data_IF_121436559358
#
_entry.id   IF_121436559358
#
_cell.length_a   1.000
_cell.length_b   1.000
_cell.length_c   1.000
_cell.angle_alpha   90.00
_cell.angle_beta   90.00
_cell.angle_gamma   90.00
#
_symmetry.space_group_name_H-M   'P 1'
#
loop_
_entity.id
_entity.type
_entity.pdbx_description
1 polymer ?
#
# COMPACT_ATOMS: atom_id res chain seq x y z
N UNK A 1 30.72 25.71 -23.30
CA UNK A 1 32.10 25.26 -22.89
C UNK A 1 31.46 23.98 -22.60
N UNK A 2 32.68 23.32 -23.24
CA UNK A 2 32.74 21.67 -23.93
C UNK A 2 33.34 20.99 -22.65
N UNK A 3 32.08 20.16 -21.81
CA UNK A 3 32.40 19.12 -21.55
C UNK A 3 32.88 17.70 -22.46
N UNK A 4 33.65 17.18 -22.00
CA UNK A 4 34.16 15.94 -21.72
C UNK A 4 34.56 15.04 -21.45
N UNK A 5 34.56 14.14 -21.14
CA UNK A 5 35.13 13.06 -19.70
C UNK A 5 34.27 11.67 -19.52
N UNK A 6 34.16 10.89 -20.52
CA UNK A 6 34.91 9.93 -20.29
C UNK A 6 34.71 9.00 -18.95
N UNK A 7 34.03 7.95 -19.07
CA UNK A 7 34.12 6.76 -17.79
C UNK A 7 34.33 5.47 -19.05
N UNK A 8 35.15 5.44 -18.92
CA UNK A 8 35.80 3.74 -19.10
C UNK A 8 34.79 2.84 -18.61
N UNK A 9 34.67 1.97 -19.61
CA UNK A 9 34.69 -0.05 -19.63
C UNK A 9 35.06 0.19 -19.01
N UNK A 10 34.78 -1.13 -17.87
CA UNK A 10 34.52 -2.50 -17.21
C UNK A 10 34.04 -3.17 -17.32
N UNK A 11 34.56 -4.51 -18.09
CA UNK A 11 33.83 -6.28 -18.21
C UNK A 11 34.60 -6.67 -16.74
N UNK A 12 33.44 -7.78 -16.26
CA UNK A 12 33.74 -8.82 -14.67
C UNK A 12 32.70 -9.66 -14.99
N UNK A 13 33.02 -11.11 -14.85
CA UNK A 13 32.16 -12.92 -15.16
C UNK A 13 31.70 -13.18 -14.69
N UNK A 14 30.79 -13.78 -15.08
CA UNK A 14 29.70 -15.16 -14.34
C UNK A 14 30.46 -15.85 -13.59
N UNK A 15 29.72 -16.46 -12.10
CA UNK A 15 30.24 -17.34 -11.84
C UNK A 15 28.66 -18.32 -11.20
N UNK A 16 28.44 -19.27 -11.92
CA UNK A 16 27.50 -20.07 -11.45
C UNK A 16 27.52 -21.25 -9.85
N UNK A 17 26.77 -21.98 -9.56
CA UNK A 17 26.86 -22.97 -9.45
C UNK A 17 25.66 -23.07 -8.14
N UNK A 18 24.89 -24.08 -7.56
CA UNK A 18 24.59 -24.20 -6.13
C UNK A 18 22.76 -25.16 -6.52
N UNK A 19 22.62 -26.34 -6.82
CA UNK A 19 21.69 -26.90 -7.07
C UNK A 19 21.74 -27.73 -5.47
N UNK A 20 20.78 -27.73 -4.88
CA UNK A 20 19.99 -28.81 -3.93
C UNK A 20 18.61 -29.10 -4.02
N UNK A 21 18.32 -30.40 -4.02
CA UNK A 21 17.01 -31.28 -4.37
C UNK A 21 16.69 -32.02 -3.30
N UNK A 22 15.83 -31.77 -2.80
CA UNK A 22 14.45 -32.88 -1.82
C UNK A 22 13.30 -32.41 -1.70
N UNK A 23 12.36 -33.07 -2.11
CA UNK A 23 11.71 -34.57 -2.21
C UNK A 23 11.30 -34.72 -1.39
N UNK A 24 9.65 -35.33 -1.19
CA UNK A 24 8.82 -36.33 -0.74
C UNK A 24 8.54 -35.78 0.22
N UNK A 25 6.87 -35.53 0.65
CA UNK A 25 5.11 -35.77 0.67
C UNK A 25 5.07 -36.68 2.01
N UNK A 26 4.44 -36.47 2.60
CA UNK A 26 3.16 -37.32 3.37
C UNK A 26 3.18 -38.24 4.29
N UNK A 27 2.63 -37.78 5.24
CA UNK A 27 2.27 -38.70 6.22
C UNK A 27 0.31 -38.96 6.01
N UNK A 28 -0.01 -40.37 6.27
CA UNK A 28 -1.13 -40.52 5.84
C UNK A 28 -1.58 -41.09 7.63
N UNK A 29 -2.36 -39.92 8.43
CA UNK A 29 -3.19 -40.76 9.17
C UNK A 29 -4.78 -40.96 9.71
N UNK A 30 -4.68 -42.18 9.46
CA UNK A 30 -5.95 -43.05 9.63
C UNK A 30 -6.17 -43.05 11.38
N UNK A 31 -8.12 -42.84 11.48
CA UNK A 31 -8.38 -43.50 11.86
C UNK A 31 -10.12 -43.52 11.97
N UNK A 32 -10.74 -45.02 11.24
CA UNK A 32 -12.38 -44.86 11.65
C UNK A 32 -12.87 -45.32 13.09
N UNK A 33 -14.40 -44.03 13.09
CA UNK A 33 -14.60 -44.75 13.77
C UNK A 33 -16.17 -43.94 13.77
N UNK A 34 -17.38 -44.32 13.46
CA UNK A 34 -18.50 -43.86 13.91
C UNK A 34 -19.48 -45.31 15.02
N UNK A 35 -20.15 -44.92 15.59
CA UNK A 35 -21.35 -44.71 15.65
C UNK A 35 -22.23 -43.82 15.99
N UNK A 36 -23.18 -43.35 15.43
CA UNK A 36 -24.76 -42.99 15.51
C UNK A 36 -24.89 -42.20 17.27
N UNK A 37 -24.44 -40.81 17.37
CA UNK A 37 -25.64 -40.68 18.61
C UNK A 37 -25.45 -38.97 17.73
N UNK A 38 -27.49 -38.97 18.00
CA UNK A 38 -27.60 -37.41 17.14
C UNK A 38 -27.24 -36.18 18.75
N UNK A 39 -26.46 -34.93 18.52
CA UNK A 39 -26.55 -33.98 18.65
C UNK A 39 -27.60 -32.76 18.77
N UNK A 40 -28.22 -33.15 19.87
CA UNK A 40 -29.04 -31.83 20.02
C UNK A 40 -28.51 -30.45 19.61
N UNK A 41 -29.05 -29.29 18.95
CA UNK A 41 -28.48 -28.22 19.10
C UNK A 41 -28.25 -27.74 19.95
N UNK A 42 -27.01 -27.70 20.70
CA UNK A 42 -26.64 -27.09 21.85
C UNK A 42 -26.85 -25.37 21.71
N UNK A 43 -27.29 -24.56 22.20
CA UNK A 43 -26.88 -23.24 21.77
C UNK A 43 -25.72 -22.39 22.25
N UNK A 44 -24.90 -22.12 20.55
CA UNK A 44 -23.72 -21.77 20.76
C UNK A 44 -23.78 -20.49 21.60
N UNK A 45 -22.82 -20.58 22.72
CA UNK A 45 -22.48 -19.31 23.67
C UNK A 45 -22.08 -18.61 22.75
N UNK A 46 -22.46 -17.39 22.54
CA UNK A 46 -21.53 -16.36 21.75
C UNK A 46 -20.45 -15.84 23.42
N UNK A 47 -19.07 -16.24 22.66
CA UNK A 47 -18.37 -15.92 23.77
C UNK A 47 -18.02 -14.77 22.97
N UNK A 48 -18.46 -13.15 23.97
CA UNK A 48 -18.59 -11.75 23.93
C UNK A 48 -16.84 -11.30 23.35
N UNK A 49 -16.72 -11.60 21.94
CA UNK A 49 -15.53 -10.78 21.36
C UNK A 49 -15.85 -9.33 21.37
N UNK A 50 -15.41 -8.29 22.20
CA UNK A 50 -15.74 -7.01 21.61
C UNK A 50 -15.39 -7.36 20.07
N UNK A 51 -16.90 -6.81 19.11
CA UNK A 51 -17.16 -6.31 17.96
C UNK A 51 -15.38 -5.44 18.09
N UNK A 52 -14.59 -5.76 17.21
CA UNK A 52 -13.88 -4.25 16.54
C UNK A 52 -14.33 -3.72 16.33
N UNK A 53 -14.23 -2.42 15.80
CA UNK A 53 -14.64 -1.16 15.59
C UNK A 53 -15.29 -1.64 14.22
N UNK A 54 -16.58 -1.46 13.72
CA UNK A 54 -17.18 -2.05 12.70
C UNK A 54 -16.33 -1.73 11.67
N UNK A 55 -16.30 -2.38 10.39
CA UNK A 55 -15.34 -1.81 9.22
C UNK A 55 -16.74 -0.54 8.53
N UNK A 56 -15.88 0.11 8.23
CA UNK A 56 -16.17 1.14 7.69
C UNK A 56 -16.85 1.10 6.69
N UNK A 57 -18.30 1.44 6.07
CA UNK A 57 -18.79 1.12 4.97
C UNK A 57 -18.18 1.58 4.24
N UNK A 58 -17.91 0.59 2.65
CA UNK A 58 -17.71 1.25 1.49
C UNK A 58 -17.72 2.53 1.16
N UNK A 59 -17.03 3.44 0.55
CA UNK A 59 -16.99 4.70 0.38
C UNK A 59 -16.91 5.81 1.51
N UNK A 60 -16.60 5.29 2.49
CA UNK A 60 -16.32 5.95 4.25
C UNK A 60 -15.44 7.15 3.34
N UNK A 61 -15.27 8.01 4.20
CA UNK A 61 -13.87 9.24 3.98
C UNK A 61 -13.65 9.42 5.06
N UNK A 62 -12.02 8.85 5.51
CA UNK A 62 -11.70 8.80 6.65
C UNK A 62 -10.69 9.94 6.42
N UNK A 63 -10.82 11.18 7.52
CA UNK A 63 -9.90 12.44 8.05
C UNK A 63 -9.13 12.14 9.26
N UNK A 64 -7.98 12.97 9.30
CA UNK A 64 -7.22 12.98 10.05
C UNK A 64 -7.83 13.79 11.16
N UNK A 65 -7.44 14.25 12.02
CA UNK A 65 -7.39 15.33 13.43
C UNK A 65 -7.45 16.82 12.50
N UNK A 66 -6.10 16.94 11.53
CA UNK A 66 -6.04 17.95 10.78
C UNK A 66 -7.31 18.22 10.12
N UNK A 67 -7.76 17.42 9.41
CA UNK A 67 -9.05 17.57 8.27
C UNK A 67 -8.64 16.84 7.24
N UNK A 68 -7.34 16.31 7.43
CA UNK A 68 -6.55 15.84 5.94
C UNK A 68 -7.57 14.39 5.98
N UNK A 69 -8.11 14.24 4.01
CA UNK A 69 -8.55 13.09 4.16
C UNK A 69 -7.40 12.21 3.72
N UNK A 70 -7.34 11.36 4.90
CA UNK A 70 -6.06 10.04 4.62
C UNK A 70 -6.73 8.33 4.00
N UNK A 71 -7.71 8.41 3.63
CA UNK A 71 -8.72 7.03 3.35
C UNK A 71 -9.91 7.48 3.00
N UNK A 72 -10.20 6.55 1.59
CA UNK A 72 -11.16 7.13 0.93
C UNK A 72 -11.79 4.87 0.71
N UNK A 73 -12.73 4.87 1.31
CA UNK A 73 -12.67 3.50 1.43
C UNK A 73 -13.46 2.73 -0.23
N UNK A 74 -12.85 3.05 -1.07
CA UNK A 74 -13.67 3.09 -2.75
C UNK A 74 -12.16 2.59 -3.04
N UNK A 75 -12.04 1.57 -4.32
CA UNK A 75 -10.73 0.93 -4.86
C UNK A 75 -10.23 2.00 -5.34
N UNK A 76 -8.69 1.76 -5.54
CA UNK A 76 -7.67 3.08 -6.02
C UNK A 76 -8.28 2.26 -7.43
N UNK A 77 -8.04 3.88 -8.26
CA UNK A 77 -7.98 3.12 -9.78
C UNK A 77 -6.93 4.50 -10.42
N UNK A 78 -6.12 3.79 -11.11
CA UNK A 78 -4.89 3.95 -11.85
C UNK A 78 -4.27 3.25 -12.00
N UNK A 79 -3.83 3.41 -13.68
CA UNK A 79 -2.85 2.32 -13.82
C UNK A 79 -1.21 2.39 -13.37
N UNK A 80 -0.74 1.21 -13.35
CA UNK A 80 0.48 1.11 -12.87
C UNK A 80 1.70 2.10 -13.08
N UNK A 81 1.42 2.88 -14.62
CA UNK A 81 2.56 3.96 -14.36
C UNK A 81 2.46 5.09 -13.87
N UNK A 82 0.79 5.21 -13.21
CA UNK A 82 0.17 6.37 -12.86
C UNK A 82 0.26 5.96 -11.31
N UNK A 83 0.07 4.94 -10.95
CA UNK A 83 0.75 4.88 -9.23
C UNK A 83 1.95 4.98 -9.19
N UNK A 84 3.19 4.24 -10.13
CA UNK A 84 4.65 4.63 -9.95
C UNK A 84 4.85 6.31 -10.10
N UNK A 85 4.27 6.91 -10.92
CA UNK A 85 4.54 8.86 -10.98
C UNK A 85 3.78 9.30 -9.46
N UNK A 86 2.83 9.03 -9.53
CA UNK A 86 2.26 9.12 -8.00
C UNK A 86 3.25 9.09 -6.88
N UNK A 87 3.41 8.09 -6.47
CA UNK A 87 4.13 7.53 -5.46
C UNK A 87 5.70 7.73 -5.29
N UNK A 88 6.49 8.21 -6.74
CA UNK A 88 7.60 8.82 -6.89
C UNK A 88 7.58 10.49 -6.45
N UNK A 89 6.49 10.45 -7.24
CA UNK A 89 6.17 12.42 -6.70
C UNK A 89 6.07 12.49 -5.36
N UNK A 90 5.69 12.31 -4.79
CA UNK A 90 5.28 11.95 -3.05
C UNK A 90 6.36 11.38 -2.30
N UNK A 91 7.35 11.09 -2.95
CA UNK A 91 8.30 10.30 -2.56
C UNK A 91 9.99 11.42 -2.68
N UNK A 92 9.50 11.98 -3.70
CA UNK A 92 10.55 12.85 -3.71
C UNK A 92 10.19 14.44 -3.53
N UNK A 93 8.53 14.74 -3.14
CA UNK A 93 8.54 15.36 -1.99
C UNK A 93 8.87 15.40 -0.37
N UNK A 94 8.68 14.36 -0.35
CA UNK A 94 8.76 13.60 1.33
C UNK A 94 10.62 13.85 1.48
N UNK A 95 11.50 13.44 0.39
CA UNK A 95 13.06 13.71 0.56
C UNK A 95 13.34 15.11 0.78
N UNK A 96 12.71 16.03 0.71
CA UNK A 96 12.99 17.35 0.35
C UNK A 96 12.59 18.02 1.67
N UNK A 97 11.50 17.02 2.82
CA UNK A 97 11.36 17.54 3.89
C UNK A 97 12.64 17.49 5.28
N UNK A 98 12.46 18.09 6.31
CA UNK A 98 13.57 18.26 7.63
C UNK A 98 13.22 16.65 7.91
N UNK A 99 14.05 16.10 7.86
CA UNK A 99 13.98 14.48 8.71
C UNK A 99 14.01 14.93 10.07
N UNK A 100 12.40 15.31 10.88
CA UNK A 100 12.35 14.93 12.22
C UNK A 100 11.63 13.98 12.71
N UNK A 101 12.01 12.27 11.88
CA UNK A 101 11.60 11.05 12.41
C UNK A 101 10.07 11.22 12.33
N UNK A 102 8.77 12.02 12.23
CA UNK A 102 7.68 11.70 12.13
C UNK A 102 7.46 11.47 10.81
N UNK A 103 6.03 10.64 10.41
CA UNK A 103 5.58 10.58 9.05
C UNK A 103 5.63 11.36 8.35
N UNK A 104 5.51 11.46 6.90
CA UNK A 104 5.83 12.98 6.66
C UNK A 104 3.98 12.65 5.12
N UNK A 105 3.46 11.15 5.65
CA UNK A 105 2.08 10.85 5.04
C UNK A 105 1.52 11.57 5.25
N UNK A 106 0.84 12.61 6.29
CA UNK A 106 -0.39 13.59 6.31
C UNK A 106 0.30 14.99 5.62
N UNK A 107 0.96 15.27 6.06
CA UNK A 107 2.09 16.77 5.79
C UNK A 107 1.74 16.38 3.97
N UNK A 108 1.78 15.83 3.34
CA UNK A 108 2.13 15.51 2.12
C UNK A 108 0.54 15.96 1.25
N UNK A 109 -0.62 14.84 2.08
CA UNK A 109 -1.44 14.64 1.88
C UNK A 109 -2.50 16.04 1.87
N UNK A 110 -2.21 16.41 2.77
CA UNK A 110 -2.18 17.76 3.31
C UNK A 110 -1.65 19.42 2.22
N UNK A 111 -0.95 18.93 1.52
CA UNK A 111 -0.09 19.79 0.42
C UNK A 111 -0.94 19.36 -0.86
N UNK A 112 -0.61 18.58 -1.18
CA UNK A 112 -1.94 18.17 -2.36
C UNK A 112 -2.89 18.42 -2.33
N UNK A 113 -4.37 18.37 -1.22
CA UNK A 113 -5.55 18.38 -0.93
C UNK A 113 -5.84 19.92 -1.17
N UNK A 114 -4.42 21.26 -0.56
CA UNK A 114 -4.47 22.68 -0.62
C UNK A 114 -4.27 22.94 -2.10
N UNK A 115 -3.64 22.37 -3.12
CA UNK A 115 -3.19 22.69 -4.54
C UNK A 115 -3.94 23.15 -5.41
N UNK A 116 -4.71 24.67 -5.37
CA UNK A 116 -5.82 24.79 -6.65
C UNK A 116 -5.28 24.41 -7.73
N UNK A 117 -4.01 24.33 -8.68
CA UNK A 117 -3.66 23.70 -9.67
C UNK A 117 -3.46 21.75 -9.32
N UNK A 118 -4.03 21.33 -8.77
CA UNK A 118 -3.12 19.93 -8.37
C UNK A 118 -1.10 19.77 -7.96
N UNK A 119 -0.85 18.61 -7.97
CA UNK A 119 1.08 18.77 -7.62
C UNK A 119 0.55 17.75 -9.22
N UNK A 120 1.91 17.08 -9.21
CA UNK A 120 2.60 15.91 -9.60
C UNK A 120 1.99 14.62 -9.29
N UNK A 121 1.87 14.10 -8.31
CA UNK A 121 1.46 13.29 -7.15
C UNK A 121 0.17 13.10 -7.40
N UNK A 122 -0.40 14.27 -8.57
CA UNK A 122 -1.92 14.33 -8.40
C UNK A 122 -2.46 14.45 -10.21
N UNK A 123 -1.73 13.76 -10.36
CA UNK A 123 -1.57 14.49 -12.08
C UNK A 123 -2.19 15.50 -12.47
N UNK A 124 -1.13 16.45 -11.74
CA UNK A 124 -1.53 17.81 -12.03
C UNK A 124 -3.03 18.60 -12.04
N UNK A 125 -4.11 17.16 -11.60
CA UNK A 125 -5.45 17.86 -11.43
C UNK A 125 -5.79 18.03 -10.06
N UNK A 126 -6.76 18.97 -9.29
CA UNK A 126 -6.63 19.77 -8.18
C UNK A 126 -7.31 18.81 -7.25
N UNK A 127 -7.06 18.28 -6.26
CA UNK A 127 -7.96 17.42 -5.63
C UNK A 127 -9.28 16.83 -5.56
N UNK A 128 -9.87 18.43 -5.68
CA UNK A 128 -11.57 18.61 -6.01
C UNK A 128 -11.48 17.70 -7.37
N UNK A 129 -11.46 18.26 -8.34
CA UNK A 129 -11.28 17.44 -9.54
C UNK A 129 -11.12 16.11 -9.84
N UNK A 130 -10.71 15.47 -8.77
CA UNK A 130 -10.48 14.53 -9.09
C UNK A 130 -11.66 13.33 -8.75
N UNK A 131 -11.93 11.91 -9.48
CA UNK A 131 -12.89 11.15 -9.06
C UNK A 131 -12.95 11.09 -7.58
N UNK A 132 -13.28 10.06 -7.08
CA UNK A 132 -13.20 9.34 -5.47
C UNK A 132 -11.95 8.06 -5.50
N UNK A 133 -12.32 7.15 -6.77
CA UNK A 133 -11.64 6.59 -7.20
C UNK A 133 -9.71 6.96 -7.64
N UNK A 134 -9.45 8.07 -7.87
CA UNK A 134 -8.52 8.46 -8.27
C UNK A 134 -8.23 9.26 -7.44
N UNK A 135 -9.08 9.90 -5.63
CA UNK A 135 -8.32 10.44 -5.03
C UNK A 135 -7.92 9.57 -4.16
N UNK A 136 -8.26 8.15 -3.83
CA UNK A 136 -8.23 6.73 -3.35
C UNK A 136 -6.42 6.47 -3.79
N UNK A 137 -6.27 6.49 -4.77
CA UNK A 137 -5.54 6.11 -5.67
C UNK A 137 -3.66 7.07 -4.86
N UNK A 138 -4.36 8.29 -5.24
CA UNK A 138 -3.38 9.69 -4.59
C UNK A 138 -2.92 8.83 -3.11
N UNK A 139 -3.75 8.49 -2.41
CA UNK A 139 -3.48 8.34 -0.66
C UNK A 139 -2.68 6.99 -0.48
N UNK A 140 -2.86 5.89 -1.46
CA UNK A 140 -1.88 4.90 -1.92
C UNK A 140 -0.50 4.79 -2.53
N UNK A 141 -0.24 5.80 -3.23
CA UNK A 141 0.50 6.24 -3.88
C UNK A 141 1.60 7.00 -3.09
N UNK A 142 0.22 7.92 -1.85
CA UNK A 142 1.26 8.86 -0.85
C UNK A 142 1.70 7.53 0.01
N UNK A 143 0.74 6.68 0.42
CA UNK A 143 1.01 5.55 1.71
C UNK A 143 2.87 5.14 1.46
N UNK A 144 2.32 4.50 0.10
CA UNK A 144 3.73 3.59 -0.73
C UNK A 144 5.09 4.66 -0.41
N UNK A 145 4.81 5.73 -0.74
CA UNK A 145 6.00 6.65 -0.47
C UNK A 145 6.41 7.14 1.07
N UNK A 146 5.82 6.88 1.63
CA UNK A 146 6.08 7.69 3.12
C UNK A 146 6.55 6.18 4.15
N UNK A 147 6.55 4.91 3.24
CA UNK A 147 7.05 3.44 3.50
C UNK A 147 8.20 3.34 3.05
N UNK A 148 8.38 4.09 1.71
CA UNK A 148 9.51 3.28 1.13
C UNK A 148 9.36 2.03 0.33
N UNK A 149 7.82 2.51 -0.38
CA UNK A 149 7.08 0.72 -0.82
C UNK A 149 7.00 1.56 -2.61
N UNK A 150 7.99 2.78 -3.05
CA UNK A 150 7.26 2.82 -4.58
C UNK A 150 8.00 1.94 -5.61
N UNK A 151 7.71 0.63 -5.49
CA UNK A 151 8.82 0.34 -6.54
C UNK A 151 7.92 -1.21 -6.93
#
# INVERSE_FOLDING_TARGET
MRWRGDRSRRRGAVVLVGIVLGVVMAAPGCSHGAPRGAPAPAPARQSGIPAGPAAAPPGAVGLSPGGVTTRIDIPADSTEEEYYQACHAAKEWMEAQPKTGASLFEPYLSMVQASPSGTAGSWNTPWSALAPARQAAVIVAARAAANDECG
#
